data_IF_400029953862
#
_entry.id   IF_400029953862
#
_cell.length_a   1.000
_cell.length_b   1.000
_cell.length_c   1.000
_cell.angle_alpha   90.00
_cell.angle_beta   90.00
_cell.angle_gamma   90.00
#
_symmetry.space_group_name_H-M   'P 1'
#
loop_
_entity.id
_entity.type
_entity.pdbx_description
1 polymer ?
#
# COMPACT_ATOMS: atom_id res chain seq x y z
N UNK A 1 -0.15 12.11 -3.73
CA UNK A 1 0.24 10.34 -3.66
C UNK A 1 1.42 10.17 -3.16
N UNK A 2 2.52 10.90 -2.59
CA UNK A 2 3.59 10.68 -1.60
C UNK A 2 2.60 10.13 0.30
N UNK A 3 1.97 10.74 0.37
CA UNK A 3 1.43 10.41 1.90
C UNK A 3 -0.06 9.08 1.37
N UNK A 4 -0.31 8.78 0.29
CA UNK A 4 -1.07 7.66 0.30
C UNK A 4 0.12 6.37 0.17
N UNK A 5 1.38 6.38 -0.04
CA UNK A 5 2.27 5.58 -0.06
C UNK A 5 2.98 5.27 1.02
N UNK A 6 3.15 6.53 1.87
CA UNK A 6 3.35 6.54 3.42
C UNK A 6 2.64 5.39 4.38
N UNK A 7 1.14 5.51 4.09
CA UNK A 7 0.38 5.37 4.66
C UNK A 7 0.11 3.66 4.57
N UNK A 8 0.50 3.18 2.93
CA UNK A 8 0.81 1.77 2.86
C UNK A 8 1.91 1.23 3.52
N UNK A 9 2.97 1.70 3.74
CA UNK A 9 4.14 1.18 3.63
C UNK A 9 4.44 1.23 5.68
N UNK A 10 4.12 2.16 6.07
CA UNK A 10 4.53 2.61 7.29
C UNK A 10 3.18 2.70 8.01
N UNK A 11 2.27 2.79 7.96
CA UNK A 11 0.51 3.27 8.53
C UNK A 11 1.03 4.56 9.38
N UNK A 12 0.97 5.41 8.40
CA UNK A 12 1.27 6.66 9.41
C UNK A 12 0.27 7.56 8.16
N UNK A 13 -0.73 8.73 8.58
CA UNK A 13 -1.66 9.18 7.90
C UNK A 13 -0.80 10.87 7.82
N UNK A 14 -0.30 11.13 8.35
CA UNK A 14 0.86 12.06 7.71
C UNK A 14 2.23 11.64 7.62
N UNK A 15 3.23 12.51 6.77
CA UNK A 15 4.38 12.18 6.63
C UNK A 15 4.91 13.01 8.12
N UNK A 16 5.99 12.46 8.46
CA UNK A 16 7.11 12.60 9.77
C UNK A 16 8.21 14.14 9.50
N UNK A 17 7.79 14.37 7.67
CA UNK A 17 9.10 15.22 7.08
C UNK A 17 8.47 16.36 6.82
N UNK A 18 9.25 17.55 6.52
CA UNK A 18 8.56 19.11 5.88
C UNK A 18 9.99 18.66 4.87
N UNK A 19 9.07 19.60 3.62
CA UNK A 19 10.55 19.49 2.73
C UNK A 19 12.08 20.01 3.13
N UNK A 20 12.33 20.75 3.89
CA UNK A 20 13.42 21.02 4.41
C UNK A 20 14.05 20.14 5.11
N UNK A 21 13.39 19.05 5.76
CA UNK A 21 14.56 17.91 6.22
C UNK A 21 14.76 17.29 5.24
N UNK A 22 14.25 17.11 3.83
CA UNK A 22 15.04 16.85 2.68
C UNK A 22 16.50 17.12 2.80
N UNK A 23 16.29 18.43 2.18
CA UNK A 23 17.34 19.36 1.53
C UNK A 23 18.32 18.69 2.97
N UNK A 24 18.43 19.14 3.97
CA UNK A 24 19.35 18.65 5.26
C UNK A 24 19.93 17.68 5.11
N UNK A 25 19.35 16.57 5.47
CA UNK A 25 19.61 15.39 5.63
C UNK A 25 20.09 14.57 3.99
N UNK A 26 19.84 15.37 2.83
CA UNK A 26 20.39 14.94 1.83
C UNK A 26 19.61 13.80 1.16
N UNK A 27 18.68 13.16 1.73
CA UNK A 27 17.72 12.17 1.73
C UNK A 27 16.30 12.13 0.77
N UNK A 28 15.95 11.53 -0.04
CA UNK A 28 15.05 11.60 -0.86
C UNK A 28 14.00 11.11 -0.16
N UNK A 29 13.07 11.57 -0.83
CA UNK A 29 10.98 11.10 -0.33
C UNK A 29 10.70 9.61 0.02
N UNK A 30 11.61 8.98 -0.81
CA UNK A 30 11.42 7.36 -0.54
C UNK A 30 12.19 6.86 0.66
N UNK A 31 13.22 7.44 0.94
CA UNK A 31 13.74 6.77 2.36
C UNK A 31 12.76 7.44 3.83
N UNK A 32 12.25 8.47 3.27
CA UNK A 32 11.30 9.10 4.67
C UNK A 32 9.92 8.13 4.88
N UNK A 33 9.68 7.60 3.36
CA UNK A 33 8.15 6.57 3.75
C UNK A 33 9.24 5.18 3.70
N UNK A 34 9.71 4.89 3.46
CA UNK A 34 10.35 3.28 3.95
C UNK A 34 9.75 2.27 4.71
N UNK A 35 9.28 1.54 5.15
CA UNK A 35 8.98 0.56 6.02
C UNK A 35 10.38 -0.05 6.82
N UNK A 36 10.24 -0.05 7.76
CA UNK A 36 11.32 -0.23 9.28
C UNK A 36 11.52 -1.49 8.31
N UNK A 37 10.79 -2.69 8.32
CA UNK A 37 10.94 -4.01 8.02
C UNK A 37 10.19 -4.49 6.74
N UNK A 38 10.65 -5.34 6.00
CA UNK A 38 10.36 -6.02 4.55
C UNK A 38 10.65 -7.86 4.95
N UNK A 39 9.78 -8.55 5.34
CA UNK A 39 10.18 -9.92 5.49
C UNK A 39 9.45 -10.64 4.09
N UNK A 40 9.68 -11.49 3.72
CA UNK A 40 9.42 -12.30 2.35
C UNK A 40 9.41 -13.92 2.89
N UNK A 41 10.01 -14.02 4.34
CA UNK A 41 10.41 -16.10 4.42
C UNK A 41 9.41 -16.72 4.38
N UNK A 42 7.64 -15.88 4.61
CA UNK A 42 6.77 -17.03 4.06
C UNK A 42 6.45 -16.81 2.64
N UNK A 43 5.83 -17.72 1.99
CA UNK A 43 5.56 -18.31 0.83
C UNK A 43 3.92 -17.48 0.52
N UNK A 44 2.92 -17.40 2.07
CA UNK A 44 1.75 -16.90 1.67
C UNK A 44 1.48 -15.29 1.52
N UNK A 45 2.54 -15.05 2.83
CA UNK A 45 2.48 -13.30 2.27
C UNK A 45 3.70 -12.77 3.07
N UNK A 46 3.47 -11.78 2.76
CA UNK A 46 4.66 -10.80 3.13
C UNK A 46 4.63 -9.91 4.13
N UNK A 47 5.50 -9.56 5.27
CA UNK A 47 5.59 -9.05 6.34
C UNK A 47 5.85 -7.17 6.54
N UNK A 48 5.25 -6.43 6.30
CA UNK A 48 5.63 -4.92 6.46
C UNK A 48 5.73 -4.30 7.80
N UNK A 49 6.97 -4.29 8.42
CA UNK A 49 6.62 -3.77 10.18
C UNK A 49 5.87 -5.49 10.38
N UNK A 50 4.72 -4.64 11.82
CA UNK A 50 3.79 -5.72 12.73
C UNK A 50 2.73 -5.72 11.25
N UNK A 51 2.63 -5.53 10.15
CA UNK A 51 1.48 -6.04 9.11
C UNK A 51 1.90 -7.10 8.20
N UNK A 52 0.90 -7.63 8.37
CA UNK A 52 0.91 -9.01 6.94
C UNK A 52 -0.08 -8.35 5.77
N UNK A 53 0.81 -8.63 4.57
CA UNK A 53 -0.21 -8.81 3.07
C UNK A 53 0.44 -9.57 2.14
N UNK A 54 -1.25 -9.64 2.00
CA UNK A 54 -1.26 -11.09 0.73
C UNK A 54 -1.36 -10.23 -0.31
N UNK A 55 -0.61 -10.91 -1.38
CA UNK A 55 -1.09 -10.88 -2.70
C UNK A 55 -2.16 -11.61 -3.54
N UNK A 56 -3.12 -11.29 -4.10
CA UNK A 56 -4.10 -11.99 -4.67
C UNK A 56 -4.65 -11.64 -5.91
N UNK A 57 -4.07 -12.81 -6.97
CA UNK A 57 -4.19 -12.50 -8.05
C UNK A 57 -5.48 -12.95 -8.79
N UNK A 58 -6.75 -12.72 -9.71
CA UNK A 58 -7.75 -13.06 -10.38
C UNK A 58 -7.40 -13.28 -11.71
N UNK A 59 -7.21 -14.46 -12.20
CA UNK A 59 -6.70 -14.98 -13.30
C UNK A 59 -7.73 -14.88 -14.93
N UNK A 60 -8.97 -15.42 -14.65
CA UNK A 60 -10.08 -15.81 -15.21
C UNK A 60 -11.05 -15.24 -15.40
N UNK A 61 -11.63 -14.00 -15.89
CA UNK A 61 -13.00 -13.48 -15.34
C UNK A 61 -13.43 -13.16 -16.52
N UNK A 62 -14.70 -13.85 -16.52
CA UNK A 62 -16.12 -13.36 -17.80
C UNK A 62 -15.85 -12.04 -17.46
N UNK A 63 -16.14 -10.96 -18.41
CA UNK A 63 -15.78 -9.43 -18.83
C UNK A 63 -17.47 -9.35 -17.23
N UNK A 64 -18.74 -9.54 -17.53
CA UNK A 64 -20.23 -9.64 -16.71
C UNK A 64 -19.10 -9.16 -14.92
N UNK A 65 -18.60 -10.07 -14.92
CA UNK A 65 -18.33 -10.62 -13.53
C UNK A 65 -17.51 -9.41 -12.83
N UNK A 66 -16.72 -8.30 -13.67
CA UNK A 66 -15.73 -7.36 -13.41
C UNK A 66 -16.75 -6.54 -12.54
N UNK A 67 -17.19 -5.54 -13.29
CA UNK A 67 -18.65 -4.83 -12.49
C UNK A 67 -19.25 -5.04 -10.86
N UNK A 68 -19.43 -6.24 -11.11
CA UNK A 68 -20.04 -6.90 -9.97
C UNK A 68 -19.62 -7.38 -8.65
N UNK A 69 -18.03 -7.88 -8.76
CA UNK A 69 -17.34 -8.04 -7.98
C UNK A 69 -16.48 -6.49 -7.54
N UNK A 70 -16.45 -5.18 -8.49
CA UNK A 70 -15.90 -4.52 -8.22
C UNK A 70 -16.87 -3.74 -7.07
N UNK A 71 -18.12 -3.56 -7.35
CA UNK A 71 -19.25 -3.05 -6.88
C UNK A 71 -19.26 -3.98 -5.26
N UNK A 72 -19.46 -5.46 -5.00
CA UNK A 72 -19.25 -6.20 -3.99
C UNK A 72 -17.92 -5.65 -2.79
N UNK A 73 -16.86 -5.37 -3.69
CA UNK A 73 -15.72 -5.58 -2.82
C UNK A 73 -15.81 -3.93 -2.16
N UNK A 74 -16.51 -2.63 -3.11
CA UNK A 74 -16.40 -1.58 -2.08
C UNK A 74 -18.02 -1.23 -1.13
N UNK A 75 -18.79 -2.27 -1.56
CA UNK A 75 -19.86 -2.13 -0.30
C UNK A 75 -19.59 -2.82 0.60
N UNK A 76 -18.01 -3.58 1.09
CA UNK A 76 -17.77 -3.99 1.79
C UNK A 76 -17.26 -2.90 2.77
N UNK A 77 -17.16 -2.80 4.36
CA UNK A 77 -17.03 -1.88 5.40
C UNK A 77 -15.26 -2.21 5.37
N UNK A 78 -14.31 -2.18 4.16
CA UNK A 78 -12.92 -2.35 3.89
C UNK A 78 -12.26 -0.49 3.73
N UNK A 79 -11.54 -0.24 3.97
CA UNK A 79 -10.83 0.83 3.48
C UNK A 79 -9.87 0.40 2.62
N UNK A 80 -10.48 0.53 1.18
CA UNK A 80 -9.91 0.40 0.29
C UNK A 80 -9.48 1.24 -0.66
N UNK A 81 -7.80 0.94 -1.16
CA UNK A 81 -7.35 1.78 -2.37
C UNK A 81 -7.13 1.35 -3.36
N UNK A 82 -8.00 1.95 -4.88
CA UNK A 82 -8.01 1.74 -6.12
C UNK A 82 -7.40 2.67 -7.00
N UNK A 83 -6.32 1.74 -7.41
CA UNK A 83 -5.59 2.15 -8.49
C UNK A 83 -5.44 1.88 -10.14
N UNK A 84 -5.88 2.09 -11.14
CA UNK A 84 -6.17 1.89 -12.42
C UNK A 84 -5.26 2.39 -13.45
N UNK A 85 -4.70 1.84 -14.41
CA UNK A 85 -3.53 2.23 -15.36
C UNK A 85 -4.16 1.81 -16.72
#
# INVERSE_FOLDING_TARGET
RVNLLADMLRGEHHLPFSYRDLTRSGQTTRHFIAPNLLDFKNKNYLQINDRLLQIVYVRDYGMELGDQFIRDLMQGDLELIVSLH
#
